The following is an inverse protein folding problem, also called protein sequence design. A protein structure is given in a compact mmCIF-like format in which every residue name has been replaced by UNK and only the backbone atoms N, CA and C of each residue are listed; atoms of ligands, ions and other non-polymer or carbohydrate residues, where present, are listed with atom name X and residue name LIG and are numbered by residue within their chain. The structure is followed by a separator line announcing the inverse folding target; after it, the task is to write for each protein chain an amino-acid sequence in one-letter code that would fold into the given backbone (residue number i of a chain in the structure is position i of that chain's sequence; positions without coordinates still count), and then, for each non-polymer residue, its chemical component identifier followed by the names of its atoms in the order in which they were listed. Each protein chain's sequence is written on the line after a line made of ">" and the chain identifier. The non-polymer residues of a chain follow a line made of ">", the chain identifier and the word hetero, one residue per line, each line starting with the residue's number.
data_IF_676686431198
#
_entry.id   IF_676686431198
#
_cell.length_a   1.000
_cell.length_b   1.000
_cell.length_c   1.000
_cell.angle_alpha   90.00
_cell.angle_beta   90.00
_cell.angle_gamma   90.00
#
_symmetry.space_group_name_H-M   'P 1'
#
loop_
_entity.id
_entity.type
_entity.pdbx_description
1 polymer ?
#
# COMPACT_ATOMS: atom_id res chain seq x y z
N UNK A 1 24.63 54.33 -59.57
CA UNK A 1 23.70 54.08 -58.95
C UNK A 1 22.88 52.76 -59.71
N UNK A 2 23.44 52.17 -61.30
CA UNK A 2 23.03 50.90 -62.01
C UNK A 2 23.37 49.71 -60.74
N UNK A 3 24.55 49.39 -60.88
CA UNK A 3 25.12 48.77 -59.57
C UNK A 3 24.38 48.45 -58.01
N UNK A 4 23.71 49.40 -57.40
CA UNK A 4 23.51 49.57 -55.88
C UNK A 4 21.73 48.91 -56.30
N UNK A 5 21.02 48.98 -57.74
CA UNK A 5 20.12 48.76 -58.32
C UNK A 5 20.24 47.39 -57.65
N UNK A 6 21.35 47.02 -58.36
CA UNK A 6 21.15 45.32 -59.00
C UNK A 6 21.68 44.49 -57.56
N UNK A 7 22.22 45.33 -56.71
CA UNK A 7 22.84 44.88 -55.58
C UNK A 7 21.38 44.48 -54.51
N UNK A 8 20.42 45.67 -54.65
CA UNK A 8 18.90 45.48 -53.84
C UNK A 8 18.23 44.52 -54.31
N UNK A 9 18.14 44.44 -55.61
CA UNK A 9 17.48 43.11 -56.22
C UNK A 9 17.78 41.77 -56.06
N UNK A 10 18.86 41.70 -55.64
CA UNK A 10 19.64 40.07 -55.34
C UNK A 10 19.47 39.79 -53.83
N UNK A 11 19.14 40.91 -53.11
CA UNK A 11 19.15 40.77 -51.44
C UNK A 11 17.61 40.63 -51.78
N UNK A 12 16.31 41.03 -52.54
CA UNK A 12 14.93 40.42 -52.25
C UNK A 12 14.84 39.16 -52.30
N UNK A 13 16.01 38.69 -53.68
CA UNK A 13 15.34 36.97 -53.89
C UNK A 13 16.40 36.08 -52.73
N UNK A 14 16.76 36.23 -52.00
CA UNK A 14 17.66 35.44 -50.99
C UNK A 14 15.79 35.23 -49.58
N UNK A 15 15.26 35.54 -49.41
CA UNK A 15 13.99 35.65 -48.93
C UNK A 15 13.06 33.91 -48.86
N UNK A 16 14.04 32.76 -48.49
CA UNK A 16 13.38 31.53 -49.01
C UNK A 16 12.16 31.12 -47.68
N UNK A 17 10.89 31.50 -48.30
CA UNK A 17 10.33 31.17 -47.53
C UNK A 17 10.34 29.41 -46.59
N UNK A 18 10.76 29.73 -44.97
CA UNK A 18 11.19 28.30 -44.99
C UNK A 18 9.67 27.66 -44.46
N UNK A 19 9.27 26.53 -44.89
CA UNK A 19 8.12 25.86 -44.49
C UNK A 19 8.53 24.81 -43.64
N UNK A 20 8.07 25.99 -42.44
CA UNK A 20 8.26 24.75 -41.21
C UNK A 20 7.05 23.62 -41.22
N UNK A 21 7.22 22.85 -40.21
CA UNK A 21 6.03 21.87 -40.29
C UNK A 21 4.82 22.30 -40.20
N UNK A 22 3.48 22.11 -40.58
CA UNK A 22 2.21 22.32 -40.02
C UNK A 22 2.44 22.56 -39.12
N UNK A 23 1.48 23.55 -38.13
CA UNK A 23 1.41 23.41 -36.64
C UNK A 23 0.70 22.44 -36.06
N UNK A 24 1.00 21.59 -35.18
CA UNK A 24 0.04 20.17 -34.92
C UNK A 24 -0.88 20.54 -34.29
N UNK A 25 -2.04 19.61 -34.82
CA UNK A 25 -3.62 20.17 -33.59
C UNK A 25 -2.88 20.12 -32.20
N UNK A 26 -3.68 20.25 -30.99
CA UNK A 26 -3.91 20.20 -29.84
C UNK A 26 -3.41 18.61 -29.81
N UNK A 27 -2.64 18.13 -28.97
CA UNK A 27 -2.56 17.09 -28.22
C UNK A 27 -3.92 16.38 -27.75
N UNK A 28 -4.36 14.84 -28.51
CA UNK A 28 -5.12 14.15 -27.87
C UNK A 28 -4.84 13.71 -26.33
N UNK A 29 -5.76 13.93 -25.39
CA UNK A 29 -6.05 13.73 -24.54
C UNK A 29 -7.12 12.79 -23.64
N UNK A 30 -8.44 12.42 -24.99
CA UNK A 30 -9.16 11.89 -24.41
C UNK A 30 -9.27 10.19 -24.16
N UNK A 31 -9.36 9.91 -23.16
CA UNK A 31 -9.97 8.68 -22.43
C UNK A 31 -10.26 7.95 -23.48
N UNK A 32 -9.47 6.69 -23.76
CA UNK A 32 -10.40 5.25 -24.50
C UNK A 32 -11.34 4.96 -23.61
N UNK A 33 -12.00 4.23 -24.28
CA UNK A 33 -13.20 3.18 -23.74
C UNK A 33 -13.70 1.88 -24.77
N UNK A 34 -14.37 0.89 -24.02
CA UNK A 34 -15.35 -0.01 -25.09
C UNK A 34 -16.60 0.58 -25.79
N UNK A 35 -17.17 0.87 -26.41
CA UNK A 35 -17.94 1.01 -27.07
C UNK A 35 -19.12 0.17 -27.21
N UNK A 36 -18.86 -1.42 -27.76
CA UNK A 36 -18.98 -2.57 -27.84
C UNK A 36 -18.76 -3.73 -27.80
N UNK A 37 -19.50 -4.61 -27.59
CA UNK A 37 -18.67 -6.06 -27.62
C UNK A 37 -19.75 -6.85 -28.74
N UNK A 38 -18.54 -8.11 -28.71
CA UNK A 38 -19.57 -9.21 -29.40
C UNK A 38 -18.92 -10.49 -28.65
N UNK A 39 -19.75 -11.52 -28.35
CA UNK A 39 -21.15 -11.22 -28.20
C UNK A 39 -21.27 -10.02 -27.45
N UNK A 40 -22.98 -9.31 -27.18
CA UNK A 40 -22.92 -7.67 -26.35
C UNK A 40 -23.55 -8.71 -24.90
N UNK A 41 -23.70 -7.13 -24.17
CA UNK A 41 -23.77 -7.64 -22.94
C UNK A 41 -25.14 -8.04 -22.76
N UNK A 42 -25.94 -8.72 -22.14
CA UNK A 42 -27.19 -9.27 -22.30
C UNK A 42 -27.86 -10.26 -23.09
N UNK A 43 -26.36 -10.50 -24.24
CA UNK A 43 -26.86 -11.65 -24.84
C UNK A 43 -27.32 -12.91 -24.68
N UNK A 44 -28.48 -13.71 -24.88
CA UNK A 44 -28.29 -15.11 -24.59
C UNK A 44 -28.69 -16.25 -26.06
N UNK A 45 -28.44 -17.10 -25.59
CA UNK A 45 -28.77 -18.36 -26.66
C UNK A 45 -27.54 -18.00 -27.61
N UNK A 46 -26.39 -17.54 -27.26
CA UNK A 46 -25.03 -17.43 -27.95
C UNK A 46 -24.47 -18.58 -28.43
N UNK A 47 -24.78 -19.30 -29.47
CA UNK A 47 -24.44 -20.19 -30.14
C UNK A 47 -22.88 -20.30 -31.44
N UNK A 48 -22.05 -21.38 -31.12
CA UNK A 48 -21.31 -21.14 -32.65
C UNK A 48 -20.26 -20.06 -32.94
N UNK A 49 -20.06 -19.33 -31.22
CA UNK A 49 -18.92 -18.56 -31.53
C UNK A 49 -17.78 -19.05 -31.55
N UNK A 50 -16.88 -18.53 -32.84
CA UNK A 50 -15.53 -18.96 -32.14
C UNK A 50 -13.97 -17.31 -31.76
N UNK A 51 -14.56 -16.43 -31.58
CA UNK A 51 -14.34 -15.39 -31.00
C UNK A 51 -15.04 -13.94 -30.63
N UNK A 52 -14.70 -13.65 -29.57
CA UNK A 52 -14.40 -12.82 -28.30
C UNK A 52 -14.78 -11.30 -29.18
N UNK A 53 -15.51 -10.41 -29.62
CA UNK A 53 -14.33 -8.94 -30.03
C UNK A 53 -15.23 -7.88 -28.80
N UNK A 54 -14.10 -7.08 -28.81
CA UNK A 54 -14.28 -5.41 -27.80
C UNK A 54 -14.05 -4.13 -28.89
N UNK A 55 -14.64 -3.50 -29.35
CA UNK A 55 -14.34 -2.25 -29.88
C UNK A 55 -14.26 -1.44 -29.25
N UNK A 56 -13.04 -0.70 -29.35
CA UNK A 56 -12.57 0.51 -28.24
C UNK A 56 -12.81 1.70 -29.67
N UNK A 57 -13.41 3.12 -28.85
CA UNK A 57 -13.45 4.29 -29.53
C UNK A 57 -12.66 4.92 -30.31
N UNK A 58 -11.15 4.09 -30.22
CA UNK A 58 -9.97 4.64 -30.73
C UNK A 58 -9.07 3.50 -31.11
N UNK A 59 -7.54 3.97 -31.26
CA UNK A 59 -6.50 3.04 -31.37
C UNK A 59 -5.83 2.73 -30.50
N UNK A 60 -5.72 1.63 -30.25
CA UNK A 60 -5.06 0.79 -28.65
C UNK A 60 -3.98 0.83 -28.77
N UNK A 61 -3.02 0.84 -27.77
CA UNK A 61 -1.37 0.22 -27.69
C UNK A 61 -1.64 -1.11 -27.09
N UNK A 62 -1.91 -1.91 -28.68
CA UNK A 62 -1.82 -3.11 -28.63
C UNK A 62 -1.59 -4.48 -27.37
N UNK A 63 0.08 -3.88 -27.01
CA UNK A 63 0.55 -4.68 -26.09
C UNK A 63 0.07 -4.66 -24.24
N UNK A 64 -0.61 -3.16 -23.97
CA UNK A 64 -1.49 -2.65 -22.81
C UNK A 64 -3.03 -3.50 -22.34
N UNK A 65 -2.90 -3.81 -23.84
CA UNK A 65 -5.13 -4.56 -23.62
C UNK A 65 -4.80 -5.74 -23.45
N UNK A 66 -3.83 -6.74 -23.86
CA UNK A 66 -3.99 -7.91 -24.13
C UNK A 66 -3.86 -8.63 -22.55
N UNK A 67 -2.87 -7.88 -21.32
CA UNK A 67 -2.60 -8.14 -20.32
C UNK A 67 -4.42 -7.41 -19.41
N UNK A 68 -4.94 -7.20 -20.07
CA UNK A 68 -6.57 -6.36 -19.13
C UNK A 68 -7.88 -7.26 -19.39
N UNK A 69 -7.12 -7.55 -20.36
CA UNK A 69 -8.41 -8.37 -20.53
C UNK A 69 -8.76 -10.09 -20.38
N UNK A 70 -9.78 -10.08 -19.66
CA UNK A 70 -10.37 -11.21 -18.50
C UNK A 70 -11.56 -12.29 -19.06
N UNK A 71 -12.42 -12.93 -19.40
CA UNK A 71 -13.14 -13.91 -19.51
C UNK A 71 -13.27 -15.64 -18.54
N UNK A 72 -14.57 -14.56 -17.83
CA UNK A 72 -14.95 -15.83 -16.45
C UNK A 72 -16.29 -16.44 -17.00
N UNK A 73 -16.79 -17.85 -16.52
CA UNK A 73 -15.36 -18.60 -16.67
C UNK A 73 -14.40 -18.68 -17.35
N UNK A 74 -13.66 -19.27 -17.47
CA UNK A 74 -11.92 -19.26 -17.81
C UNK A 74 -12.22 -19.78 -19.60
N UNK A 75 -11.83 -19.73 -20.44
CA UNK A 75 -12.05 -20.04 -21.33
C UNK A 75 -10.70 -19.88 -22.36
N UNK A 76 -10.45 -20.59 -22.95
CA UNK A 76 -9.21 -21.39 -23.82
C UNK A 76 -9.10 -20.27 -24.83
N UNK A 77 -8.22 -19.54 -25.22
CA UNK A 77 -7.95 -18.41 -26.45
C UNK A 77 -6.57 -18.88 -27.34
N UNK A 78 -6.98 -19.33 -28.25
CA UNK A 78 -5.65 -19.47 -28.75
C UNK A 78 -4.62 -18.54 -29.72
N UNK A 79 -5.65 -17.32 -30.02
CA UNK A 79 -4.98 -15.70 -30.54
C UNK A 79 -5.65 -14.69 -29.99
N UNK A 80 -4.76 -13.88 -29.75
CA UNK A 80 -5.45 -12.51 -29.76
C UNK A 80 -5.11 -11.96 -31.17
N UNK A 81 -6.42 -11.22 -32.53
CA UNK A 81 -6.14 -10.71 -33.64
C UNK A 81 -6.87 -9.03 -32.96
N UNK A 82 -6.01 -7.99 -33.93
CA UNK A 82 -6.20 -6.82 -34.16
C UNK A 82 -7.06 -6.10 -35.61
N UNK A 83 -8.27 -5.92 -35.96
CA UNK A 83 -8.95 -5.14 -36.67
C UNK A 83 -9.26 -3.88 -36.40
N UNK A 84 -8.56 -3.00 -36.51
CA UNK A 84 -8.40 -1.59 -36.85
C UNK A 84 -8.66 -1.04 -34.73
N UNK A 85 -9.80 -0.73 -34.71
CA UNK A 85 -9.61 -0.16 -33.08
C UNK A 85 -10.19 -1.84 -32.53
N UNK A 86 -10.47 -2.68 -33.53
CA UNK A 86 -11.25 -4.09 -32.35
C UNK A 86 -10.38 -4.98 -31.92
N UNK A 87 -10.21 -5.90 -31.05
CA UNK A 87 -9.82 -6.74 -30.55
C UNK A 87 -10.16 -7.52 -30.39
N UNK A 88 -9.93 -8.85 -30.78
CA UNK A 88 -10.67 -10.15 -31.15
C UNK A 88 -9.88 -11.35 -30.45
N UNK A 89 -10.54 -11.73 -29.14
CA UNK A 89 -10.05 -13.13 -28.35
C UNK A 89 -10.57 -14.20 -29.95
N UNK A 90 -9.61 -15.04 -30.17
CA UNK A 90 -10.35 -16.25 -30.75
C UNK A 90 -9.97 -17.49 -30.20
N UNK A 91 -11.35 -18.12 -30.11
CA UNK A 91 -11.28 -19.26 -28.85
C UNK A 91 -10.85 -20.39 -29.01
N UNK A 92 -10.03 -21.38 -29.12
CA UNK A 92 -9.32 -22.31 -29.22
C UNK A 92 -10.33 -23.45 -28.87
N UNK A 93 -11.66 -23.48 -28.39
CA UNK A 93 -12.38 -24.55 -28.05
C UNK A 93 -13.59 -23.38 -28.01
N UNK A 94 -14.73 -24.67 -28.03
CA UNK A 94 -16.25 -23.79 -28.29
C UNK A 94 -16.67 -23.36 -26.86
N UNK A 95 -17.39 -22.33 -26.23
CA UNK A 95 -17.94 -22.08 -24.86
C UNK A 95 -18.83 -23.32 -24.90
N UNK A 96 -18.80 -23.48 -23.01
CA UNK A 96 -19.63 -24.23 -22.81
C UNK A 96 -21.26 -24.67 -22.63
N UNK A 97 -21.99 -24.99 -22.91
CA UNK A 97 -23.64 -24.92 -23.06
C UNK A 97 -24.32 -24.10 -21.83
N UNK A 98 -24.87 -23.84 -21.69
CA UNK A 98 -26.03 -23.31 -20.52
C UNK A 98 -24.98 -22.47 -19.53
N UNK A 99 -24.45 -21.18 -20.27
CA UNK A 99 -23.20 -20.83 -19.30
C UNK A 99 -23.20 -19.54 -19.59
N UNK A 100 -23.18 -18.91 -18.22
CA UNK A 100 -22.72 -17.26 -18.76
C UNK A 100 -21.51 -16.84 -18.45
N UNK A 101 -20.87 -15.94 -19.47
CA UNK A 101 -19.59 -15.70 -19.23
C UNK A 101 -19.62 -14.06 -19.31
N UNK A 102 -18.33 -13.71 -18.44
CA UNK A 102 -18.83 -12.17 -18.17
C UNK A 102 -17.19 -11.94 -18.81
N UNK A 103 -16.84 -11.06 -19.91
CA UNK A 103 -15.64 -10.05 -20.57
C UNK A 103 -15.34 -9.11 -19.71
N UNK A 104 -14.38 -9.03 -19.37
CA UNK A 104 -13.69 -8.01 -18.44
C UNK A 104 -12.57 -7.66 -19.16
N UNK A 105 -12.57 -6.11 -19.38
CA UNK A 105 -12.00 -5.63 -19.74
C UNK A 105 -11.78 -4.47 -18.66
N UNK A 106 -10.55 -4.38 -17.91
CA UNK A 106 -10.09 -4.00 -17.05
C UNK A 106 -9.47 -2.26 -17.51
N UNK A 107 -9.50 -1.47 -16.64
CA UNK A 107 -8.70 -0.35 -16.83
C UNK A 107 -6.86 -0.34 -16.97
N UNK A 108 -6.41 1.25 -17.17
CA UNK A 108 -4.92 0.90 -17.21
C UNK A 108 -4.46 1.27 -18.57
N UNK A 109 -4.83 0.12 -19.46
CA UNK A 109 -4.82 -0.10 -21.19
C UNK A 109 -4.58 1.12 -21.58
N UNK A 110 -3.96 1.55 -22.36
CA UNK A 110 -3.60 2.71 -23.29
C UNK A 110 -4.06 2.85 -24.79
N UNK A 111 -4.29 3.91 -25.16
CA UNK A 111 -4.48 4.89 -26.60
C UNK A 111 -2.95 4.61 -27.20
N UNK A 112 -2.97 4.68 -28.83
CA UNK A 112 -2.17 5.12 -29.12
C UNK A 112 -1.32 6.56 -29.35
N UNK A 113 -2.09 7.39 -28.21
CA UNK A 113 -1.47 8.48 -27.48
C UNK A 113 -0.93 8.75 -26.39
N UNK A 114 -1.36 7.23 -25.70
CA UNK A 114 -0.61 7.27 -24.34
C UNK A 114 -1.66 7.80 -23.02
N UNK A 115 -3.23 7.94 -23.51
CA UNK A 115 -4.14 8.17 -22.35
C UNK A 115 -4.64 6.76 -22.04
N UNK A 116 -4.74 7.18 -21.10
CA UNK A 116 -5.05 5.56 -19.99
C UNK A 116 -6.93 5.23 -20.27
N UNK A 117 -7.29 4.28 -20.27
CA UNK A 117 -8.21 3.91 -19.83
C UNK A 117 -9.08 3.68 -18.47
N UNK A 118 -10.11 4.51 -18.13
CA UNK A 118 -10.24 5.31 -16.32
C UNK A 118 -11.26 4.09 -15.28
N UNK A 119 -11.73 3.35 -16.37
CA UNK A 119 -12.94 1.98 -15.52
C UNK A 119 -13.12 1.28 -16.27
N UNK A 120 -13.04 0.01 -15.78
CA UNK A 120 -13.20 -1.14 -15.86
C UNK A 120 -14.67 -1.01 -17.01
N UNK A 121 -14.59 -2.19 -17.79
CA UNK A 121 -15.66 -2.52 -18.71
C UNK A 121 -16.17 -4.10 -18.34
N UNK A 122 -17.25 -4.39 -17.80
CA UNK A 122 -17.64 -5.25 -17.77
C UNK A 122 -19.10 -5.93 -18.68
N UNK A 123 -18.87 -6.92 -19.52
CA UNK A 123 -20.12 -7.04 -20.35
C UNK A 123 -20.42 -8.83 -20.31
N UNK A 124 -21.88 -9.14 -19.83
CA UNK A 124 -22.29 -10.57 -19.68
C UNK A 124 -22.71 -10.86 -20.67
N UNK A 125 -22.78 -12.16 -21.11
CA UNK A 125 -23.72 -12.95 -22.28
C UNK A 125 -23.51 -14.71 -21.78
N UNK A 126 -25.01 -14.88 -22.16
CA UNK A 126 -24.99 -16.59 -22.15
C UNK A 126 -24.67 -17.53 -23.10
N UNK A 127 -24.78 -18.64 -23.32
CA UNK A 127 -24.74 -19.83 -24.06
C UNK A 127 -26.21 -20.18 -24.16
N UNK A 128 -27.35 -20.16 -22.44
CA UNK A 128 -28.03 -20.74 -22.54
C UNK A 128 -29.51 -19.68 -22.32
N UNK A 129 -30.36 -19.73 -22.23
CA UNK A 129 -31.84 -19.23 -22.50
C UNK A 129 -31.69 -17.95 -21.64
N UNK A 130 -30.55 -17.58 -19.69
CA UNK A 130 -30.87 -17.07 -19.58
C UNK A 130 -29.72 -16.81 -18.89
N UNK A 131 -29.13 -15.58 -18.32
CA UNK A 131 -28.27 -14.73 -17.93
C UNK A 131 -28.05 -15.10 -15.97
N UNK A 132 -26.98 -15.24 -15.63
CA UNK A 132 -26.72 -15.25 -14.29
C UNK A 132 -27.11 -14.32 -13.61
N UNK A 133 -28.38 -13.80 -12.74
CA UNK A 133 -28.69 -12.66 -12.20
C UNK A 133 -27.11 -12.19 -10.95
N UNK A 134 -26.56 -13.18 -10.48
CA UNK A 134 -25.54 -12.88 -9.65
C UNK A 134 -24.85 -11.62 -9.37
N UNK A 135 -24.91 -10.59 -8.25
CA UNK A 135 -24.06 -9.72 -8.95
C UNK A 135 -23.75 -9.22 -7.18
N UNK A 136 -22.23 -8.36 -7.12
CA UNK A 136 -21.52 -8.24 -5.92
C UNK A 136 -20.63 -6.38 -6.36
N UNK A 137 -21.49 -5.90 -5.56
CA UNK A 137 -20.95 -4.16 -5.48
C UNK A 137 -20.45 -4.19 -4.44
N UNK A 138 -19.80 -3.01 -4.06
CA UNK A 138 -18.76 -2.29 -3.31
C UNK A 138 -17.96 -1.52 -3.88
N UNK A 139 -16.69 -1.09 -2.52
CA UNK A 139 -15.76 -0.04 -2.87
C UNK A 139 -14.88 0.04 -1.90
N UNK A 140 -13.39 -0.16 -2.70
CA UNK A 140 -11.89 -0.31 -1.91
C UNK A 140 -11.70 1.01 -1.10
N UNK A 141 -11.67 0.77 0.22
CA UNK A 141 -11.24 1.78 1.15
C UNK A 141 -9.67 2.04 1.12
N UNK A 142 -8.70 2.71 -0.10
CA UNK A 142 -7.33 3.07 -0.02
C UNK A 142 -7.06 3.77 1.18
N UNK A 143 -6.08 3.86 1.74
CA UNK A 143 -5.38 4.40 2.46
C UNK A 143 -4.11 4.51 2.21
N UNK A 144 -3.60 5.72 2.03
CA UNK A 144 -1.55 5.80 0.93
C UNK A 144 -1.63 5.12 -0.20
N UNK A 145 -2.26 4.59 -0.90
CA UNK A 145 -3.02 4.41 -2.44
C UNK A 145 -3.80 5.11 -3.01
N UNK A 146 -4.01 5.11 -4.46
CA UNK A 146 -4.60 5.60 -4.99
C UNK A 146 -5.91 4.59 -5.27
N UNK A 147 -6.84 4.71 -4.86
CA UNK A 147 -8.45 3.35 -4.88
C UNK A 147 -8.86 3.05 -6.28
N UNK A 148 -7.95 3.92 -7.35
CA UNK A 148 -8.47 3.17 -8.79
C UNK A 148 -7.12 2.05 -8.95
N UNK A 149 -8.16 1.02 -10.01
CA UNK A 149 -7.52 0.12 -10.38
C UNK A 149 -6.95 -1.04 -9.47
N UNK A 150 -7.28 -0.68 -8.29
CA UNK A 150 -7.11 -2.07 -7.50
C UNK A 150 -7.83 -3.23 -7.94
N UNK A 151 -7.29 -4.36 -8.27
CA UNK A 151 -7.77 -5.58 -8.69
C UNK A 151 -8.27 -5.70 -7.83
N UNK A 152 -9.96 -7.37 -7.90
CA UNK A 152 -10.84 -7.35 -7.14
C UNK A 152 -11.20 -9.30 -7.53
N UNK A 153 -10.66 -9.39 -6.69
CA UNK A 153 -11.06 -11.26 -6.35
C UNK A 153 -12.25 -11.82 -5.86
N UNK A 154 -13.05 -12.39 -6.71
CA UNK A 154 -13.87 -13.27 -6.05
C UNK A 154 -13.42 -14.95 -6.06
N UNK A 155 -13.54 -15.32 -5.05
CA UNK A 155 -13.42 -17.05 -4.81
C UNK A 155 -14.81 -18.00 -4.53
N UNK A 156 -15.43 -19.00 -5.02
CA UNK A 156 -15.88 -19.27 -4.64
C UNK A 156 -15.70 -20.18 -3.09
N UNK A 157 -16.45 -20.07 -2.21
CA UNK A 157 -15.82 -20.37 -0.41
C UNK A 157 -16.04 -22.46 -0.91
N UNK A 158 -16.98 -22.54 -1.56
CA UNK A 158 -16.77 -24.06 -1.45
C UNK A 158 -15.94 -25.09 -2.08
N UNK A 159 -14.89 -24.34 -3.31
CA UNK A 159 -14.23 -24.53 -4.24
C UNK A 159 -12.89 -23.90 -3.73
N UNK A 160 -12.82 -23.04 -3.25
CA UNK A 160 -11.37 -22.44 -2.39
C UNK A 160 -11.96 -21.88 -1.14
N UNK A 161 -12.32 -22.69 -0.35
CA UNK A 161 -12.38 -21.59 1.48
C UNK A 161 -10.91 -21.19 1.53
N UNK A 162 -9.83 -21.60 1.64
CA UNK A 162 -8.74 -20.78 1.57
C UNK A 162 -7.92 -20.86 0.64
N UNK A 163 -7.86 -19.61 -0.09
CA UNK A 163 -7.16 -19.00 -1.52
C UNK A 163 -5.40 -19.00 -0.46
N UNK A 164 -4.59 -19.46 -1.67
CA UNK A 164 -3.47 -19.72 -1.95
C UNK A 164 -2.91 -18.48 -3.28
N UNK A 165 -3.08 -17.19 -2.32
CA UNK A 165 -2.93 -16.22 -3.63
C UNK A 165 -1.96 -16.31 -4.99
N UNK A 166 -0.79 -17.57 -4.29
CA UNK A 166 0.15 -17.03 -5.56
C UNK A 166 0.15 -18.44 -6.36
N UNK A 167 -1.06 -19.41 -6.30
CA UNK A 167 -0.95 -20.04 -7.00
C UNK A 167 -2.67 -20.81 -7.69
N UNK A 168 -3.69 -20.43 -6.55
CA UNK A 168 -4.88 -21.00 -7.00
C UNK A 168 -5.50 -18.75 -7.46
N UNK A 169 -5.92 -19.32 -8.76
CA UNK A 169 -6.56 -18.50 -9.62
C UNK A 169 -8.02 -17.66 -9.39
N UNK A 170 -8.32 -16.78 -8.82
CA UNK A 170 -9.82 -16.57 -8.51
C UNK A 170 -10.37 -16.79 -10.13
N UNK A 171 -12.20 -17.52 -8.87
CA UNK A 171 -13.22 -17.29 -9.96
C UNK A 171 -13.91 -16.76 -10.98
N UNK A 172 -14.30 -15.56 -10.37
CA UNK A 172 -14.22 -14.21 -11.04
C UNK A 172 -13.61 -13.07 -10.18
N UNK A 173 -13.22 -12.18 -11.18
CA UNK A 173 -12.08 -10.93 -11.09
C UNK A 173 -12.84 -9.77 -11.46
N UNK A 174 -12.54 -8.51 -11.09
CA UNK A 174 -12.77 -7.00 -11.24
C UNK A 174 -11.95 -6.48 -10.98
N UNK A 175 -11.98 -4.86 -11.26
CA UNK A 175 -10.88 -3.48 -10.76
C UNK A 175 -11.55 -2.72 -10.13
N UNK A 176 -11.33 -1.57 -9.69
CA UNK A 176 -11.94 -0.93 -8.70
C UNK A 176 -11.83 0.20 -9.77
N UNK A 177 -13.05 1.14 -10.13
CA UNK A 177 -12.52 2.50 -10.65
C UNK A 177 -11.99 3.91 -9.80
N UNK A 178 -12.59 4.54 -10.69
CA UNK A 178 -11.50 5.93 -10.39
C UNK A 178 -11.80 6.08 -8.40
N UNK A 179 -13.36 5.98 -8.47
CA UNK A 179 -13.43 6.59 -6.78
C UNK A 179 -14.21 5.04 -5.86
N UNK A 180 -13.00 3.58 -5.94
CA UNK A 180 -13.13 2.53 -5.29
C UNK A 180 -14.03 1.89 -5.93
N UNK A 181 -14.95 2.19 -6.34
CA UNK A 181 -16.10 1.16 -6.61
C UNK A 181 -15.46 0.27 -7.75
N UNK A 182 -16.49 -0.95 -7.55
CA UNK A 182 -16.08 -1.99 -8.11
C UNK A 182 -17.38 -3.06 -8.70
N UNK A 183 -17.13 -3.68 -9.57
CA UNK A 183 -18.61 -4.80 -9.66
C UNK A 183 -17.89 -6.08 -10.30
N UNK A 184 -18.46 -7.29 -9.33
CA UNK A 184 -18.69 -8.42 -10.19
C UNK A 184 -20.03 -9.14 -10.90
N UNK A 185 -19.99 -9.47 -12.26
CA UNK A 185 -21.51 -9.62 -12.73
C UNK A 185 -21.69 -11.42 -13.36
N UNK A 186 -22.70 -11.69 -13.28
CA UNK A 186 -22.68 -12.77 -14.00
C UNK A 186 -22.45 -14.32 -12.53
N UNK A 187 -22.71 -14.10 -11.57
CA UNK A 187 -22.05 -14.99 -10.62
C UNK A 187 -23.16 -15.92 -10.72
N UNK A 188 -23.33 -17.54 -10.10
CA UNK A 188 -24.17 -18.35 -9.59
C UNK A 188 -24.23 -17.47 -8.31
N UNK A 189 -25.78 -18.51 -7.90
CA UNK A 189 -25.76 -18.14 -6.51
C UNK A 189 -24.94 -19.38 -5.62
N UNK A 190 -24.30 -18.88 -4.85
CA UNK A 190 -23.47 -19.16 -3.68
C UNK A 190 -22.73 -18.42 -2.68
N UNK A 191 -21.73 -18.73 -2.11
CA UNK A 191 -20.88 -17.82 -0.94
C UNK A 191 -19.48 -17.20 -1.65
N UNK A 192 -19.06 -16.32 -1.80
CA UNK A 192 -18.02 -15.72 -1.99
C UNK A 192 -16.77 -15.41 -1.32
N UNK A 193 -15.97 -15.49 -1.23
CA UNK A 193 -14.78 -14.89 0.10
C UNK A 193 -14.21 -13.63 -1.17
N UNK A 194 -13.90 -12.63 -1.24
CA UNK A 194 -14.08 -11.15 -1.62
C UNK A 194 -12.42 -10.85 -1.15
N UNK A 195 -11.13 -10.53 -2.04
CA UNK A 195 -9.82 -9.92 -1.30
C UNK A 195 -9.82 -8.65 -2.47
N UNK A 196 -9.44 -7.88 -2.14
CA UNK A 196 -8.02 -7.15 -3.20
C UNK A 196 -7.14 -6.83 -2.64
N UNK A 197 -5.54 -6.50 -3.41
CA UNK A 197 -4.56 -6.15 -3.23
C UNK A 197 -3.81 -4.57 -4.01
N UNK A 198 -2.77 -4.71 -3.19
CA UNK A 198 -1.76 -3.67 -4.34
C UNK A 198 -1.34 -4.12 -5.01
N UNK A 199 -1.53 -4.66 -6.79
CA UNK A 199 -0.67 -4.43 -7.44
C UNK A 199 0.51 -3.85 -7.72
N UNK A 200 1.70 -4.21 -7.35
CA UNK A 200 3.07 -3.14 -7.69
C UNK A 200 3.62 -2.73 -9.10
N UNK A 201 3.74 -4.13 -9.49
CA UNK A 201 4.23 -4.42 -11.20
C UNK A 201 3.01 -4.22 -12.61
N UNK A 202 1.95 -4.29 -11.89
CA UNK A 202 0.99 -4.37 -12.80
C UNK A 202 0.84 -5.49 -13.59
N UNK A 203 1.05 -6.48 -12.86
CA UNK A 203 0.72 -7.67 -13.69
C UNK A 203 -0.42 -8.70 -13.48
N UNK A 204 -1.70 -8.13 -12.72
CA UNK A 204 -2.98 -8.41 -11.67
C UNK A 204 -2.74 -9.62 -11.20
N UNK A 205 -1.38 -10.48 -11.04
CA UNK A 205 -1.04 -11.48 -10.14
C UNK A 205 -0.48 -10.95 -8.99
N UNK A 206 -0.78 -11.63 -7.54
CA UNK A 206 -0.45 -11.29 -6.59
C UNK A 206 1.04 -12.08 -6.53
N UNK A 207 1.93 -10.56 -5.96
CA UNK A 207 3.39 -11.39 -5.47
C UNK A 207 3.89 -11.02 -3.64
N UNK A 208 3.94 -12.22 -3.33
CA UNK A 208 3.80 -11.88 -1.63
C UNK A 208 5.04 -10.88 -1.13
N UNK A 209 5.91 -10.60 -1.82
CA UNK A 209 7.04 -10.12 -1.43
C UNK A 209 7.03 -8.40 -1.40
N UNK A 210 6.24 -7.97 -2.40
CA UNK A 210 5.86 -6.85 -2.96
C UNK A 210 4.86 -6.45 -2.45
N UNK A 211 3.88 -7.19 -2.45
CA UNK A 211 2.25 -6.51 -2.80
C UNK A 211 1.76 -7.07 -1.57
N UNK A 212 0.53 -6.43 -0.73
CA UNK A 212 0.00 -6.51 0.07
C UNK A 212 -1.81 -6.95 -0.42
N UNK A 213 -2.35 -7.75 0.32
CA UNK A 213 -3.85 -7.94 0.36
C UNK A 213 -4.53 -8.03 1.54
N UNK A 214 -5.66 -7.47 1.11
CA UNK A 214 -7.10 -7.47 2.11
C UNK A 214 -8.46 -7.94 1.92
N UNK A 215 -9.00 -8.71 2.92
CA UNK A 215 -9.69 -9.44 2.61
C UNK A 215 -11.50 -8.52 2.82
N UNK A 216 -12.30 -8.56 2.60
CA UNK A 216 -13.78 -8.37 2.88
C UNK A 216 -13.71 -8.69 3.93
N UNK A 217 -14.80 -8.07 5.04
CA UNK A 217 -14.71 -8.59 6.52
C UNK A 217 -15.56 -9.55 6.90
N UNK A 218 -16.85 -9.44 5.55
CA UNK A 218 -17.53 -11.03 5.41
C UNK A 218 -17.65 -11.62 4.18
N UNK A 219 -17.92 -12.63 3.88
CA UNK A 219 -18.12 -13.54 2.71
C UNK A 219 -19.73 -12.55 2.26
N UNK A 220 -19.59 -12.69 0.79
CA UNK A 220 -21.07 -12.14 0.01
C UNK A 220 -21.53 -13.63 0.28
N UNK A 221 -22.95 -13.44 0.11
CA UNK A 221 -23.76 -14.58 -0.12
C UNK A 221 -24.92 -14.44 -1.64
N UNK A 222 -24.46 -15.03 -2.24
CA UNK A 222 -26.03 -14.62 -3.55
C UNK A 222 -26.78 -15.53 -3.36
N UNK A 223 -28.18 -15.41 -3.48
CA UNK A 223 -29.19 -16.69 -3.14
C UNK A 223 -30.16 -16.05 -4.66
N UNK A 224 -31.19 -17.43 -4.95
CA UNK A 224 -32.01 -16.81 -5.86
C UNK A 224 -32.76 -15.81 -5.84
N UNK A 225 -33.41 -15.39 -4.47
CA UNK A 225 -34.13 -14.52 -3.56
C UNK A 225 -33.63 -12.98 -3.37
N UNK A 226 -31.64 -12.98 -3.44
CA UNK A 226 -31.14 -12.30 -3.14
C UNK A 226 -29.99 -11.67 -4.03
N UNK A 227 -30.11 -12.03 -5.62
CA UNK A 227 -28.84 -12.07 -6.62
C UNK A 227 -28.20 -11.12 -6.68
N UNK A 228 -28.45 -9.60 -5.56
CA UNK A 228 -27.46 -8.67 -5.70
C UNK A 228 -26.85 -8.18 -4.06
N UNK A 229 -25.58 -8.54 -3.83
CA UNK A 229 -25.03 -8.13 -2.71
C UNK A 229 -24.05 -6.82 -2.87
N UNK A 230 -24.65 -5.85 -2.21
CA UNK A 230 -24.50 -4.34 -2.62
C UNK A 230 -23.87 -3.64 -1.16
N UNK A 231 -22.78 -2.84 -1.44
CA UNK A 231 -22.44 -2.14 -0.46
C UNK A 231 -21.04 -2.87 0.34
N UNK A 232 -20.44 -3.67 -0.48
CA UNK A 232 -19.28 -4.67 -0.02
C UNK A 232 -18.57 -3.09 0.13
N UNK A 233 -17.64 -2.74 1.71
CA UNK A 233 -16.49 -2.17 1.89
C UNK A 233 -15.00 -3.22 2.00
N UNK A 234 -14.30 -3.06 1.22
CA UNK A 234 -13.00 -3.48 1.45
C UNK A 234 -11.72 -2.80 1.90
N UNK A 235 -11.45 -2.58 2.92
CA UNK A 235 -10.06 -1.59 3.38
C UNK A 235 -9.18 -2.37 2.54
N UNK A 236 -7.99 -1.21 1.92
CA UNK A 236 -6.85 -1.94 2.08
C UNK A 236 -5.98 -0.74 2.35
N UNK A 237 -4.90 -0.96 3.23
CA UNK A 237 -4.22 -0.22 3.47
C UNK A 237 -2.99 -0.46 3.19
N UNK A 238 -1.54 0.88 2.75
CA UNK A 238 -0.76 0.41 2.73
C UNK A 238 0.39 0.56 3.91
N UNK A 239 0.86 -1.12 4.53
CA UNK A 239 1.41 -1.40 5.57
C UNK A 239 3.09 -0.25 5.72
N UNK A 240 3.39 0.47 4.68
CA UNK A 240 4.22 1.63 4.95
C UNK A 240 3.71 3.39 4.77
N UNK A 241 2.63 3.51 4.80
CA UNK A 241 1.68 4.37 4.97
C UNK A 241 2.36 5.66 6.56
N UNK A 242 3.20 6.65 5.91
CA UNK A 242 3.47 7.24 7.04
C UNK A 242 2.27 7.94 7.79
N UNK A 243 2.74 7.39 8.97
CA UNK A 243 1.77 8.21 10.73
C UNK A 243 2.41 10.04 10.97
N UNK A 244 1.88 9.97 11.90
CA UNK A 244 2.41 11.41 12.63
C UNK A 244 1.76 11.25 13.78
N UNK A 245 2.97 11.93 15.15
CA UNK A 245 2.43 12.32 16.42
C UNK A 245 2.19 13.45 16.12
N UNK A 246 1.21 13.85 17.39
CA UNK A 246 0.68 15.29 17.46
C UNK A 246 0.29 15.03 18.98
N UNK A 247 0.73 16.64 19.61
CA UNK A 247 0.42 16.53 20.96
C UNK A 247 0.71 17.87 21.78
N UNK A 248 0.86 18.06 22.99
CA UNK A 248 1.16 19.42 23.41
C UNK A 248 2.56 19.13 24.34
N UNK A 249 2.91 20.48 24.50
CA UNK A 249 4.31 20.38 25.38
C UNK A 249 3.81 21.22 26.46
N UNK A 250 3.83 20.80 27.95
CA UNK A 250 3.98 21.67 28.97
C UNK A 250 5.08 22.38 29.83
N UNK A 251 5.26 23.77 29.44
CA UNK A 251 7.08 24.16 30.01
C UNK A 251 6.33 25.62 30.98
N UNK A 252 7.58 25.71 31.32
CA UNK A 252 7.47 27.35 31.94
C UNK A 252 8.69 28.07 31.40
N UNK A 253 9.54 27.60 30.16
CA UNK A 253 10.22 28.50 29.98
C UNK A 253 9.87 29.77 29.18
N UNK A 254 10.77 30.41 28.76
CA UNK A 254 10.81 31.19 27.98
C UNK A 254 10.46 31.81 26.68
N UNK A 255 9.99 32.59 25.88
CA UNK A 255 9.27 32.61 24.91
C UNK A 255 10.52 32.61 23.68
N UNK A 256 11.72 33.13 24.05
CA UNK A 256 12.83 32.77 23.08
C UNK A 256 13.87 31.24 23.15
N UNK A 257 13.15 30.71 24.46
CA UNK A 257 13.55 29.32 24.03
C UNK A 257 12.93 28.50 22.89
N UNK A 258 13.65 27.92 22.25
CA UNK A 258 13.09 26.46 21.46
C UNK A 258 12.62 25.58 22.28
N UNK A 259 11.38 24.60 21.79
CA UNK A 259 11.33 23.40 22.33
C UNK A 259 11.33 22.77 21.15
N UNK A 260 11.91 21.40 21.08
CA UNK A 260 11.81 20.65 20.31
C UNK A 260 11.80 19.02 20.77
N UNK A 261 10.92 18.55 20.26
CA UNK A 261 10.08 16.96 20.34
C UNK A 261 10.90 16.08 19.20
N UNK A 262 11.16 15.08 19.88
CA UNK A 262 12.01 14.05 19.14
C UNK A 262 11.48 12.30 19.39
N UNK A 263 11.18 12.02 18.10
CA UNK A 263 10.53 10.44 18.42
C UNK A 263 11.76 9.67 18.02
N UNK A 264 12.12 8.64 18.67
CA UNK A 264 13.18 7.70 18.27
C UNK A 264 12.63 6.26 17.95
N UNK A 265 12.83 5.77 17.06
CA UNK A 265 12.16 3.93 16.85
C UNK A 265 13.26 3.38 17.48
N UNK A 266 12.39 2.68 18.94
CA UNK A 266 12.34 1.37 19.18
C UNK A 266 13.34 -0.01 18.65
N UNK A 267 12.87 -0.07 16.99
CA UNK A 267 14.00 -0.81 16.21
C UNK A 267 15.05 -0.50 15.54
N UNK A 268 15.41 0.82 15.34
CA UNK A 268 16.24 1.56 14.72
C UNK A 268 16.23 2.82 15.58
N UNK A 269 17.39 2.56 16.58
CA UNK A 269 17.98 4.43 17.67
C UNK A 269 18.48 4.88 16.64
N UNK A 270 18.90 4.86 15.35
CA UNK A 270 19.63 5.82 14.21
C UNK A 270 18.16 6.57 13.80
N UNK A 271 16.90 6.15 13.58
CA UNK A 271 15.81 6.58 13.07
C UNK A 271 15.36 7.65 14.25
N UNK A 272 15.67 8.90 14.23
CA UNK A 272 15.46 9.56 14.64
C UNK A 272 14.19 10.94 14.01
N UNK A 273 13.08 11.19 14.54
CA UNK A 273 12.95 12.49 14.18
C UNK A 273 12.34 13.95 14.80
N UNK A 274 12.70 14.75 14.67
CA UNK A 274 11.93 15.79 15.04
C UNK A 274 10.85 17.04 14.54
N UNK A 275 10.39 17.91 15.31
CA UNK A 275 9.85 18.92 15.06
C UNK A 275 9.68 20.00 16.12
N UNK A 276 9.61 21.20 16.09
CA UNK A 276 9.81 22.58 16.92
C UNK A 276 8.52 22.33 17.42
N UNK A 277 7.95 22.60 18.56
CA UNK A 277 7.58 23.38 19.49
C UNK A 277 6.36 24.43 19.15
N UNK A 278 5.42 24.67 18.94
CA UNK A 278 4.60 25.76 18.40
C UNK A 278 4.68 26.89 19.22
N UNK A 279 4.16 27.68 19.27
CA UNK A 279 4.10 29.25 19.92
C UNK A 279 2.55 28.95 21.11
N UNK A 280 1.96 27.93 20.54
CA UNK A 280 0.78 27.68 21.44
C UNK A 280 0.84 26.37 22.15
N UNK A 281 2.28 25.84 22.14
CA UNK A 281 2.91 24.87 22.84
C UNK A 281 2.33 23.81 22.00
N UNK A 282 1.38 23.65 21.08
CA UNK A 282 1.57 22.48 20.41
C UNK A 282 2.93 21.84 19.33
N UNK A 283 3.01 20.27 19.15
CA UNK A 283 3.88 19.93 18.61
C UNK A 283 3.13 18.84 17.31
N UNK A 284 4.39 18.47 16.35
CA UNK A 284 3.79 17.65 15.41
C UNK A 284 4.51 16.85 14.18
N UNK A 285 4.96 15.63 14.76
CA UNK A 285 5.92 15.18 13.77
C UNK A 285 5.24 14.07 12.75
N UNK A 286 5.68 14.86 11.66
CA UNK A 286 4.87 13.83 10.54
C UNK A 286 5.95 12.48 9.90
N UNK A 287 5.69 11.95 8.71
CA UNK A 287 6.22 10.95 7.83
C UNK A 287 7.13 9.81 9.07
N UNK A 288 6.01 9.93 10.07
CA UNK A 288 6.96 8.54 10.82
C UNK A 288 6.45 7.57 10.23
N UNK A 289 7.62 6.39 9.69
CA UNK A 289 7.50 4.91 9.02
C UNK A 289 6.44 4.16 10.39
N UNK A 290 5.60 3.29 9.73
CA UNK A 290 5.09 2.61 10.94
C UNK A 290 5.90 1.79 12.05
N UNK A 291 5.27 2.26 13.15
CA UNK A 291 6.45 0.84 14.03
C UNK A 291 6.28 2.09 15.77
N UNK A 292 7.05 1.51 16.52
CA UNK A 292 6.99 2.05 18.01
C UNK A 292 8.30 3.10 18.35
N UNK A 293 7.79 4.19 18.53
CA UNK A 293 8.97 5.59 19.21
C UNK A 293 8.51 5.40 20.87
N UNK A 294 9.81 6.12 20.93
CA UNK A 294 10.15 7.07 21.79
C UNK A 294 10.18 8.48 22.29
N UNK A 295 9.05 9.00 21.95
CA UNK A 295 8.76 10.80 22.02
C UNK A 295 9.28 11.10 23.21
N UNK A 296 10.12 12.12 23.16
CA UNK A 296 10.96 12.60 24.66
C UNK A 296 10.59 14.33 23.89
N UNK A 297 10.70 14.94 24.59
CA UNK A 297 11.49 16.68 24.43
C UNK A 297 12.44 17.23 24.93
N UNK A 298 13.08 18.59 24.75
CA UNK A 298 13.71 19.23 25.38
C UNK A 298 14.20 20.40 24.78
N UNK A 299 14.63 21.93 25.76
CA UNK A 299 15.19 23.05 25.27
C UNK A 299 16.18 23.51 24.71
N UNK A 300 16.38 23.38 23.61
CA UNK A 300 17.25 24.19 22.12
C UNK A 300 17.11 25.64 22.57
N UNK A 301 18.23 25.87 23.28
CA UNK A 301 18.56 27.31 24.07
C UNK A 301 19.82 27.89 22.86
N UNK A 302 20.51 27.15 22.56
CA UNK A 302 21.58 27.08 21.73
C UNK A 302 21.24 27.25 20.20
N UNK A 303 20.30 26.88 20.41
CA UNK A 303 19.54 26.61 18.33
C UNK A 303 20.51 25.47 17.66
N UNK A 304 20.97 24.83 18.46
CA UNK A 304 21.90 23.88 17.77
C UNK A 304 21.09 22.31 17.30
N UNK A 305 19.97 22.26 17.90
CA UNK A 305 18.72 21.12 17.12
C UNK A 305 19.56 19.75 17.90
N UNK A 306 20.19 19.89 19.00
CA UNK A 306 20.97 18.70 19.90
C UNK A 306 20.54 18.76 21.13
N UNK A 307 20.16 17.92 21.77
CA UNK A 307 19.99 18.16 23.65
C UNK A 307 21.51 18.11 24.31
N UNK A 308 22.01 19.18 24.38
CA UNK A 308 23.08 19.40 25.52
C UNK A 308 22.93 19.53 26.87
N UNK A 309 23.10 18.22 27.02
CA UNK A 309 23.02 18.04 28.88
C UNK A 309 24.36 18.12 29.90
N UNK A 310 24.35 19.31 30.76
CA UNK A 310 23.21 19.23 31.84
C UNK A 310 22.85 21.07 31.33
N UNK A 311 23.19 21.41 30.68
CA UNK A 311 23.14 23.13 30.07
C UNK A 311 21.61 23.42 29.50
N UNK A 312 21.17 22.29 29.12
CA UNK A 312 19.62 22.45 28.13
C UNK A 312 18.55 21.21 29.21
N UNK A 313 17.52 21.96 29.71
CA UNK A 313 16.08 21.28 30.44
C UNK A 313 15.49 20.06 29.12
N UNK A 314 15.58 18.99 29.69
CA UNK A 314 14.86 17.52 29.07
C UNK A 314 13.58 16.99 29.53
N UNK A 315 12.80 16.83 29.16
CA UNK A 315 11.08 16.07 29.33
C UNK A 315 11.76 15.40 30.61
N UNK A 316 10.46 15.43 31.58
CA UNK A 316 10.69 14.72 32.92
C UNK A 316 10.31 13.38 32.33
N UNK A 317 9.59 13.29 31.46
CA UNK A 317 9.07 11.51 30.97
C UNK A 317 9.04 10.89 29.66
N UNK A 318 9.36 10.11 29.10
CA UNK A 318 9.89 9.72 27.77
C UNK A 318 8.65 8.91 27.53
N UNK A 319 7.64 9.03 26.47
CA UNK A 319 6.42 8.41 25.94
C UNK A 319 6.62 7.40 24.78
N UNK A 320 6.11 6.03 25.38
CA UNK A 320 6.45 5.21 24.49
C UNK A 320 5.10 5.15 23.46
N UNK A 321 4.98 5.57 22.19
CA UNK A 321 3.74 5.15 21.51
C UNK A 321 4.13 4.39 20.06
N UNK A 322 2.69 3.53 20.09
CA UNK A 322 2.61 2.86 18.56
C UNK A 322 1.94 3.59 17.82
N UNK A 323 2.68 4.07 16.40
CA UNK A 323 2.32 4.45 15.33
C UNK A 323 2.10 3.41 13.92
N UNK A 324 0.20 3.07 13.77
CA UNK A 324 -0.08 2.47 12.54
C UNK A 324 -0.03 2.81 11.33
N UNK A 325 -0.08 2.19 10.25
CA UNK A 325 0.02 2.71 8.78
C UNK A 325 -0.48 3.97 8.78
N UNK A 326 -0.34 5.34 8.38
CA UNK A 326 -1.42 6.26 7.68
C UNK A 326 -1.85 6.75 9.37
N UNK A 327 -1.55 6.24 10.42
CA UNK A 327 -1.91 6.87 11.93
C UNK A 327 -1.44 8.22 12.51
N UNK A 328 -2.74 9.32 13.20
CA UNK A 328 -2.27 10.09 13.57
C UNK A 328 -2.61 9.78 15.06
N UNK A 329 -1.52 9.76 15.66
CA UNK A 329 -1.31 9.42 17.37
C UNK A 329 -1.33 11.08 17.74
N UNK A 330 -2.71 11.06 18.73
CA UNK A 330 -3.36 12.87 18.97
C UNK A 330 -2.87 12.70 20.26
N UNK A 331 -3.25 14.04 21.10
CA UNK A 331 -3.25 13.80 22.65
C UNK A 331 -2.13 13.61 23.08
N UNK A 332 -0.45 13.35 23.11
CA UNK A 332 0.52 13.40 23.57
C UNK A 332 1.17 14.42 24.07
N UNK A 333 1.12 14.55 25.94
CA UNK A 333 1.07 15.24 26.20
C UNK A 333 2.35 15.08 27.31
N UNK A 334 3.45 16.08 26.57
CA UNK A 334 4.79 16.13 27.37
C UNK A 334 4.84 17.28 28.30
N UNK A 335 5.94 17.18 29.45
CA UNK A 335 6.42 18.21 30.42
C UNK A 335 7.75 18.06 30.67
N UNK A 336 8.24 19.65 30.84
CA UNK A 336 9.30 19.94 31.08
C UNK A 336 9.63 20.53 32.36
N UNK A 337 10.62 19.81 33.62
CA UNK A 337 10.32 20.58 34.54
C UNK A 337 11.29 21.38 34.38
N UNK A 338 10.54 22.89 35.41
CA UNK A 338 11.43 23.80 35.34
C UNK A 338 12.47 23.98 36.76
N UNK A 339 12.33 23.28 37.59
CA UNK A 339 12.91 23.02 38.92
C UNK A 339 14.25 22.69 38.16
N UNK A 340 15.31 23.60 38.90
CA UNK A 340 16.71 22.55 38.56
C UNK A 340 16.77 21.98 40.20
N UNK A 341 17.13 21.01 40.09
CA UNK A 341 17.45 20.22 41.45
C UNK A 341 18.47 20.68 42.23
N UNK A 342 18.62 21.44 43.31
CA UNK A 342 19.67 21.89 44.03
C UNK A 342 20.78 20.69 44.08
N UNK A 343 21.96 21.07 43.97
CA UNK A 343 23.11 20.45 43.74
C UNK A 343 23.21 20.08 45.38
N UNK A 344 23.57 18.61 45.26
CA UNK A 344 23.86 18.02 46.58
C UNK A 344 25.37 18.44 47.07
N UNK A 345 24.78 19.23 48.35
CA UNK A 345 25.95 19.57 48.94
C UNK A 345 26.78 18.39 49.72
N UNK A 346 28.15 18.40 49.61
CA UNK A 346 28.14 16.85 50.38
C UNK A 346 28.89 17.60 51.36
N UNK A 347 27.79 17.18 52.58
CA UNK A 347 28.05 17.73 54.13
C UNK A 347 29.39 16.52 54.43
N UNK A 348 30.83 17.14 54.32
CA UNK A 348 31.60 16.33 55.35
C UNK A 348 31.15 16.64 56.86
N UNK A 349 31.11 15.57 57.23
CA UNK A 349 31.41 15.24 58.98
C UNK A 349 32.37 14.53 58.93
N UNK A 350 33.24 15.41 59.64
CA UNK A 350 34.02 15.61 60.69
C UNK A 350 34.24 14.51 61.73
N UNK A 351 35.90 14.21 62.15
CA UNK A 351 36.40 13.73 62.87
C UNK A 351 36.15 13.50 64.30
N UNK A 352 35.73 12.49 64.96
CA UNK A 352 36.04 12.82 66.46
C UNK A 352 36.75 11.06 66.89
N UNK A 353 37.48 11.29 67.54
CA UNK A 353 38.58 10.17 68.41
C UNK A 353 37.90 9.73 69.51
N UNK A 354 37.51 8.45 69.88
CA UNK A 354 38.07 7.72 70.64
C UNK A 354 37.88 7.42 72.58
N UNK A 355 37.75 6.67 73.17
CA UNK A 355 38.72 5.58 73.50
C UNK A 355 38.21 4.44 73.83
N UNK A 356 39.23 3.02 73.51
CA UNK A 356 39.11 1.51 74.27
C UNK A 356 38.53 1.18 75.11
N UNK A 357 37.98 0.06 75.17
CA UNK A 357 38.15 -0.94 76.18
C UNK A 357 38.58 -2.69 75.59
N UNK A 358 39.71 -3.44 76.23
CA UNK A 358 39.77 -4.43 75.79
C UNK A 358 38.77 -5.47 76.53
N UNK A 359 38.81 -7.21 75.95
CA UNK A 359 39.02 -8.13 76.63
C UNK A 359 38.67 -9.02 75.92
N UNK A 360 39.44 -10.55 76.42
CA UNK A 360 39.78 -11.83 75.11
C UNK A 360 38.67 -13.48 75.77
N UNK A 361 39.26 -13.71 74.86
CA UNK A 361 38.56 -15.48 74.82
C UNK A 361 37.87 -16.21 74.40
N UNK A 362 38.43 -17.13 73.48
CA UNK A 362 38.04 -18.56 73.20
C UNK A 362 37.18 -19.54 72.45
N UNK A 363 37.66 -20.20 71.40
CA UNK A 363 37.56 -21.78 71.09
C UNK A 363 36.29 -21.84 69.85
N UNK A 364 36.75 -22.75 69.35
CA UNK A 364 36.05 -24.07 68.69
C UNK A 364 35.10 -24.45 68.35
N UNK A 365 34.57 -25.20 66.89
CA UNK A 365 35.58 -26.15 65.95
C UNK A 365 34.12 -26.45 64.96
N UNK A 366 35.39 -27.03 64.03
CA UNK A 366 34.74 -27.81 62.87
C UNK A 366 33.96 -27.43 61.71
N UNK A 367 33.99 -27.83 60.24
CA UNK A 367 33.81 -27.90 59.11
C UNK A 367 34.62 -29.30 58.64
N UNK A 368 34.02 -30.29 57.72
CA UNK A 368 34.86 -30.78 56.53
C UNK A 368 33.70 -30.38 55.66
N UNK A 369 34.44 -30.04 54.17
CA UNK A 369 35.25 -30.90 52.89
C UNK A 369 33.97 -32.03 52.09
N UNK A 370 34.16 -31.66 50.83
CA UNK A 370 35.20 -31.92 50.09
C UNK A 370 34.25 -32.42 48.32
N UNK A 371 34.97 -31.50 47.04
CA UNK A 371 35.74 -31.43 46.52
C UNK A 371 35.82 -32.67 45.08
N UNK A 372 35.79 -32.32 43.80
CA UNK A 372 36.16 -32.82 43.15
C UNK A 372 36.44 -34.12 42.56
N UNK A 373 36.01 -35.04 41.48
CA UNK A 373 36.75 -34.91 39.98
C UNK A 373 36.18 -36.08 39.39
N UNK A 374 36.28 -35.79 38.30
CA UNK A 374 36.69 -36.83 36.62
C UNK A 374 36.36 -37.54 36.31
N UNK A 375 35.56 -38.29 35.02
CA UNK A 375 35.90 -39.45 34.24
C UNK A 375 34.65 -39.61 32.82
N UNK A 376 36.12 -39.70 32.10
CA UNK A 376 35.61 -39.73 30.29
C UNK A 376 35.19 -41.43 30.15
N UNK A 377 34.64 -41.82 29.31
CA UNK A 377 34.57 -40.88 27.94
C UNK A 377 33.73 -42.13 27.03
N UNK A 378 33.59 -41.82 26.01
CA UNK A 378 32.21 -42.24 25.00
C UNK A 378 32.08 -43.06 24.18
N UNK A 379 30.85 -43.79 23.60
CA UNK A 379 30.29 -44.57 22.91
C UNK A 379 29.69 -44.31 21.88
N UNK A 380 29.78 -44.71 20.67
CA UNK A 380 29.02 -44.56 18.84
C UNK A 380 27.52 -45.43 19.41
N UNK A 381 26.45 -45.70 18.62
CA UNK A 381 25.70 -46.03 17.51
C UNK A 381 25.17 -45.65 17.26
N UNK A 382 24.48 -45.85 15.98
CA UNK A 382 23.58 -45.01 14.58
C UNK A 382 22.02 -45.95 14.60
N UNK A 383 21.69 -45.30 13.64
CA UNK A 383 20.44 -45.66 12.88
C UNK A 383 19.33 -45.13 13.95
N UNK A 384 18.32 -45.18 13.17
CA UNK A 384 17.56 -44.96 11.40
C UNK A 384 15.73 -44.69 11.54
N UNK A 385 15.18 -44.10 10.81
CA UNK A 385 13.63 -44.48 10.57
C UNK A 385 12.91 -44.02 11.37
N UNK A 386 11.90 -42.69 11.61
CA UNK A 386 10.74 -43.23 10.81
C UNK A 386 10.32 -41.82 10.02
#
# INVERSE_FOLDING_TARGET
>A
MKKILLICILMVLSSCARKGLPPGGPPDVTPPRVVSSYPDSGDVQVTGVSEICIDFNERMEKRSVRDVIAVRPKVQVREGRWHKNTFCLVLDDSLQPSSTYCVIVMGGCKDSHGNYMKSPHLAAFSTGDTLLAGVIQGSVLAKGLPASGIPVWAFDSLSCPEPDFTKDEAHYVSQSGAAGDFKLIGLPSGTYLLYVFKDEDANRAYDEETDFVSAAPAPAHITPEEPEVLGVEIALLDPNEPGRITGVVEHCLPETVRVVVTATSTEDSLALFSAPVMRDSTFAIGNLPPGRYLVSCYADANLNETFDAPEESGCVDVHSVHVLPGETVKDVTLVISCEKEPAFEEEESRVDESPESDEESKRNDEAPQGQIDGGSPPEKTEQQEN
#
